data_IF_233384423949
#
_entry.id   IF_233384423949
#
_cell.length_a   1.000
_cell.length_b   1.000
_cell.length_c   1.000
_cell.angle_alpha   90.00
_cell.angle_beta   90.00
_cell.angle_gamma   90.00
#
_symmetry.space_group_name_H-M   'P 1'
#
loop_
_entity.id
_entity.type
_entity.pdbx_description
1 polymer ?
#
# COMPACT_ATOMS: atom_id res chain seq x y z
N UNK A 1 34.12 19.74 11.13
CA UNK A 1 34.14 18.70 12.54
C UNK A 1 33.07 17.31 10.75
N UNK A 2 33.29 16.38 11.01
CA UNK A 2 32.41 15.15 9.58
C UNK A 2 31.47 14.33 10.98
N UNK A 3 30.41 15.02 10.32
CA UNK A 3 28.98 14.84 10.58
C UNK A 3 28.43 13.22 10.63
N UNK A 4 28.90 12.60 11.66
CA UNK A 4 28.71 11.05 11.82
C UNK A 4 26.95 11.00 10.81
N UNK A 5 26.88 10.78 10.02
CA UNK A 5 25.69 9.80 9.55
C UNK A 5 24.90 9.01 10.26
N UNK A 6 23.65 9.00 10.10
CA UNK A 6 22.84 7.87 10.97
C UNK A 6 23.27 6.53 11.06
N UNK A 7 23.67 6.32 9.03
CA UNK A 7 23.93 5.10 9.31
C UNK A 7 25.48 4.23 9.77
N UNK A 8 26.32 5.46 9.77
CA UNK A 8 27.94 5.38 10.62
C UNK A 8 27.28 4.90 11.79
N UNK A 9 26.27 6.00 13.05
CA UNK A 9 25.92 5.51 14.33
C UNK A 9 25.09 4.13 14.35
N UNK A 10 24.51 3.95 13.18
CA UNK A 10 23.96 2.21 13.57
C UNK A 10 24.64 1.31 13.07
N UNK A 11 25.71 1.69 12.37
CA UNK A 11 26.96 0.76 12.46
C UNK A 11 28.08 0.28 13.60
N UNK A 12 28.15 1.43 14.19
CA UNK A 12 28.79 1.46 15.67
C UNK A 12 28.16 0.92 16.54
N UNK A 13 26.80 0.77 16.63
CA UNK A 13 25.85 0.13 17.86
C UNK A 13 25.53 -1.10 17.34
N UNK A 14 25.82 -1.46 16.16
CA UNK A 14 26.43 -2.96 15.68
C UNK A 14 27.40 -3.55 15.95
N UNK A 15 28.48 -3.05 16.08
CA UNK A 15 29.80 -3.51 16.50
C UNK A 15 29.85 -3.95 17.51
N UNK A 16 29.46 -2.49 18.57
CA UNK A 16 29.34 -3.25 20.07
C UNK A 16 28.48 -4.56 20.26
N UNK A 17 26.97 -4.47 19.19
CA UNK A 17 26.60 -5.81 19.82
C UNK A 17 27.13 -6.69 19.40
N UNK A 18 27.83 -7.04 18.40
CA UNK A 18 28.76 -8.12 17.82
C UNK A 18 29.85 -8.25 19.00
N UNK A 19 30.30 -7.29 19.43
CA UNK A 19 31.40 -7.73 20.45
C UNK A 19 30.91 -8.32 21.61
N UNK A 20 29.68 -7.81 22.00
CA UNK A 20 28.90 -8.36 23.27
C UNK A 20 28.97 -9.64 22.92
N UNK A 21 28.24 -10.03 21.40
CA UNK A 21 27.79 -11.84 20.83
C UNK A 21 29.27 -12.25 21.14
N UNK A 22 30.59 -11.70 20.61
CA UNK A 22 31.74 -12.49 20.24
C UNK A 22 31.91 -12.59 21.91
N UNK A 23 32.29 -12.08 22.43
CA UNK A 23 32.57 -12.41 24.26
C UNK A 23 31.69 -13.62 24.64
N UNK A 24 30.59 -14.04 24.12
CA UNK A 24 29.76 -15.29 24.49
C UNK A 24 30.37 -16.21 23.91
N UNK A 25 31.09 -15.95 22.32
CA UNK A 25 31.74 -17.14 21.34
C UNK A 25 33.03 -17.35 22.47
N UNK A 26 33.47 -16.26 22.97
CA UNK A 26 34.87 -16.53 23.63
C UNK A 26 34.68 -17.26 24.80
N UNK A 27 33.78 -17.32 25.65
CA UNK A 27 32.92 -17.90 26.78
C UNK A 27 32.51 -19.91 26.47
N UNK A 28 32.32 -19.49 25.63
CA UNK A 28 31.41 -20.88 25.24
C UNK A 28 32.95 -21.85 24.78
N UNK A 29 33.90 -20.98 24.00
CA UNK A 29 35.47 -22.16 23.57
C UNK A 29 36.05 -22.59 25.11
N UNK A 30 36.38 -21.05 25.96
CA UNK A 30 36.67 -21.61 27.17
C UNK A 30 36.39 -22.53 28.19
N UNK A 31 34.78 -22.54 27.93
CA UNK A 31 33.75 -23.33 28.50
C UNK A 31 34.25 -25.06 27.98
N UNK A 32 35.36 -25.30 27.17
CA UNK A 32 35.17 -26.84 26.62
C UNK A 32 33.85 -27.00 25.60
N UNK A 33 33.10 -25.53 25.32
CA UNK A 33 31.67 -26.50 24.19
C UNK A 33 31.11 -26.41 25.29
N UNK A 34 30.59 -26.30 26.45
CA UNK A 34 29.85 -27.03 27.19
C UNK A 34 28.30 -26.09 27.40
N UNK A 35 28.57 -24.46 27.26
CA UNK A 35 27.38 -23.76 28.03
C UNK A 35 26.44 -23.54 26.89
N UNK A 36 25.13 -23.21 26.71
CA UNK A 36 24.42 -22.92 25.93
C UNK A 36 24.27 -21.76 25.56
N UNK A 37 25.05 -21.09 24.65
CA UNK A 37 24.24 -19.81 23.92
C UNK A 37 22.85 -19.42 23.98
N UNK A 38 22.01 -18.73 24.49
CA UNK A 38 20.72 -17.97 23.62
C UNK A 38 20.78 -16.65 23.19
N UNK A 39 21.31 -16.97 21.99
CA UNK A 39 21.06 -15.36 21.25
C UNK A 39 20.62 -14.30 21.12
N UNK A 40 19.30 -15.35 21.21
CA UNK A 40 18.15 -14.73 21.17
C UNK A 40 17.67 -13.75 22.35
N UNK A 41 17.60 -14.31 23.21
CA UNK A 41 16.97 -13.50 24.31
C UNK A 41 18.40 -12.39 24.87
N UNK A 42 19.66 -12.86 24.67
CA UNK A 42 21.06 -11.84 24.65
C UNK A 42 20.80 -10.62 24.11
N UNK A 43 20.44 -11.20 22.28
CA UNK A 43 20.28 -9.86 21.68
C UNK A 43 19.27 -9.17 22.37
N UNK A 44 18.10 -9.43 22.60
CA UNK A 44 16.69 -8.68 22.80
C UNK A 44 17.60 -7.63 24.28
N UNK A 45 17.94 -8.08 25.46
CA UNK A 45 18.38 -8.01 26.50
C UNK A 45 19.61 -6.76 25.97
N UNK A 46 20.30 -6.68 25.11
CA UNK A 46 21.40 -5.70 24.63
C UNK A 46 20.25 -4.55 23.65
N UNK A 47 19.13 -4.35 23.50
CA UNK A 47 18.30 -3.84 22.76
C UNK A 47 18.49 -4.01 20.87
N UNK A 48 18.76 -5.28 20.49
CA UNK A 48 19.04 -5.68 19.24
C UNK A 48 17.52 -5.29 18.56
N UNK A 49 17.42 -4.34 17.44
CA UNK A 49 16.14 -4.23 16.96
C UNK A 49 16.50 -4.85 14.89
N UNK A 50 15.35 -5.62 14.59
CA UNK A 50 15.22 -5.74 13.19
C UNK A 50 16.60 -5.42 12.25
N UNK A 51 16.31 -3.57 12.59
CA UNK A 51 17.78 -3.21 11.73
C UNK A 51 18.93 -3.66 12.12
N UNK A 52 19.07 -3.46 13.52
CA UNK A 52 20.78 -4.01 14.10
C UNK A 52 20.90 -5.83 13.52
N UNK A 53 19.64 -6.79 13.76
CA UNK A 53 19.99 -8.22 13.30
C UNK A 53 20.10 -7.72 11.90
N UNK A 54 19.71 -7.32 11.07
CA UNK A 54 19.97 -7.51 9.73
C UNK A 54 21.15 -7.14 9.03
N UNK A 55 21.57 -6.30 9.90
CA UNK A 55 23.16 -5.56 9.52
C UNK A 55 24.31 -6.70 10.21
N UNK A 56 23.61 -7.84 11.19
CA UNK A 56 24.69 -8.09 12.03
C UNK A 56 24.69 -9.59 10.86
N UNK A 57 23.85 -9.86 10.33
CA UNK A 57 23.32 -11.16 10.02
C UNK A 57 24.48 -11.73 8.79
N UNK A 58 25.26 -10.81 8.12
CA UNK A 58 26.12 -11.32 7.22
C UNK A 58 27.36 -11.84 7.51
N UNK A 59 28.01 -10.99 8.64
CA UNK A 59 28.86 -11.66 9.42
C UNK A 59 28.62 -12.81 9.74
N UNK A 60 27.82 -12.82 10.59
CA UNK A 60 27.80 -14.57 11.20
C UNK A 60 27.83 -15.55 10.07
N UNK A 61 26.55 -14.97 9.39
CA UNK A 61 26.82 -16.27 7.77
C UNK A 61 28.71 -16.28 7.49
N UNK A 62 29.25 -15.16 6.72
CA UNK A 62 30.23 -15.37 6.19
C UNK A 62 31.06 -16.65 7.33
N UNK A 63 31.04 -16.51 8.32
CA UNK A 63 31.62 -17.66 9.92
C UNK A 63 31.12 -18.82 9.81
N UNK A 64 29.73 -18.18 9.48
CA UNK A 64 28.64 -19.78 9.22
C UNK A 64 29.57 -21.02 7.78
N UNK A 65 29.30 -20.46 6.67
CA UNK A 65 29.90 -20.54 5.26
C UNK A 65 31.07 -21.12 5.86
N UNK A 66 32.27 -20.00 6.23
CA UNK A 66 33.64 -20.88 6.25
C UNK A 66 34.06 -21.77 6.90
N UNK A 67 33.16 -22.24 7.81
CA UNK A 67 33.51 -23.39 8.66
C UNK A 67 32.58 -24.43 8.09
N UNK A 68 31.47 -24.42 7.18
CA UNK A 68 30.94 -25.29 6.51
C UNK A 68 32.03 -25.87 5.59
N UNK A 69 32.84 -24.88 5.08
CA UNK A 69 33.77 -25.32 3.71
C UNK A 69 35.15 -26.13 4.53
N UNK A 70 35.30 -25.66 5.45
CA UNK A 70 36.63 -26.45 6.63
C UNK A 70 36.07 -27.92 6.61
N UNK A 71 34.93 -27.90 7.39
CA UNK A 71 33.92 -28.96 7.88
C UNK A 71 34.05 -30.35 6.29
N UNK A 72 33.80 -29.65 5.36
CA UNK A 72 33.57 -30.83 3.65
C UNK A 72 34.90 -30.64 3.25
N UNK A 73 35.82 -30.11 3.93
CA UNK A 73 37.15 -29.62 3.10
C UNK A 73 37.55 -29.42 1.86
N UNK A 74 36.61 -28.07 1.40
CA UNK A 74 36.08 -27.82 0.05
C UNK A 74 37.49 -26.75 -0.13
N UNK A 75 38.19 -26.27 0.64
CA UNK A 75 39.22 -24.70 0.71
C UNK A 75 40.15 -25.64 1.58
N UNK A 76 41.41 -25.52 0.76
CA UNK A 76 42.59 -25.93 1.70
C UNK A 76 43.17 -24.47 2.49
N UNK A 77 42.87 -23.72 2.34
CA UNK A 77 43.16 -22.07 2.69
C UNK A 77 42.28 -21.83 4.07
N UNK A 78 40.86 -22.55 3.77
CA UNK A 78 40.41 -22.51 5.05
C UNK A 78 40.54 -23.73 6.35
N UNK A 79 41.03 -24.39 5.88
CA UNK A 79 41.37 -25.89 6.96
C UNK A 79 42.73 -25.46 7.36
N UNK A 80 43.46 -24.40 6.64
CA UNK A 80 44.76 -23.91 7.44
C UNK A 80 44.59 -23.00 8.18
N UNK A 81 43.73 -21.83 8.04
CA UNK A 81 43.08 -20.82 8.79
C UNK A 81 42.23 -21.25 10.21
N UNK A 82 41.61 -22.09 10.05
CA UNK A 82 40.99 -22.98 11.24
C UNK A 82 41.69 -24.15 11.70
N UNK A 83 42.77 -24.57 10.79
CA UNK A 83 43.86 -25.51 11.80
C UNK A 83 43.90 -25.82 13.38
N UNK A 84 43.67 -24.73 14.36
CA UNK A 84 43.97 -24.39 15.93
C UNK A 84 43.05 -24.84 16.17
N UNK A 85 41.84 -25.44 15.45
CA UNK A 85 40.90 -25.86 16.09
C UNK A 85 40.61 -27.50 15.90
N UNK A 86 40.78 -28.55 17.04
CA UNK A 86 40.39 -29.67 16.76
C UNK A 86 38.75 -30.13 15.20
N UNK A 87 38.75 -30.60 14.53
CA UNK A 87 37.70 -31.35 14.09
C UNK A 87 36.32 -31.25 14.69
N UNK A 88 36.29 -31.82 15.91
CA UNK A 88 35.03 -31.58 16.43
C UNK A 88 34.49 -30.04 17.47
N UNK A 89 35.76 -29.32 17.57
CA UNK A 89 35.55 -27.92 17.97
C UNK A 89 35.04 -27.10 16.72
N UNK A 90 35.50 -27.30 15.52
CA UNK A 90 35.28 -26.60 14.51
C UNK A 90 33.68 -26.79 14.72
N UNK A 91 33.00 -28.34 14.29
CA UNK A 91 31.75 -28.75 14.27
C UNK A 91 30.64 -28.06 15.26
N UNK A 92 31.50 -27.75 16.70
CA UNK A 92 30.59 -27.16 17.59
C UNK A 92 30.59 -25.53 17.79
N UNK A 93 31.73 -24.94 16.46
CA UNK A 93 31.52 -23.64 16.31
C UNK A 93 30.33 -23.56 15.37
N UNK A 94 30.43 -24.21 14.38
CA UNK A 94 29.68 -24.19 13.03
C UNK A 94 27.81 -24.53 13.60
N UNK A 95 27.50 -25.22 14.40
CA UNK A 95 26.28 -25.48 15.20
C UNK A 95 25.96 -24.13 16.20
N UNK A 96 26.99 -23.68 16.71
CA UNK A 96 26.72 -22.62 17.50
C UNK A 96 26.85 -20.70 16.87
N UNK A 97 27.30 -20.70 15.52
CA UNK A 97 26.84 -19.98 14.33
C UNK A 97 25.45 -20.20 13.82
N UNK A 98 25.62 -21.33 13.43
CA UNK A 98 24.50 -21.68 12.76
C UNK A 98 23.15 -21.36 14.07
N UNK A 99 22.94 -21.93 15.23
CA UNK A 99 21.84 -21.60 15.87
C UNK A 99 21.97 -19.52 16.49
N UNK A 100 23.00 -18.64 16.23
CA UNK A 100 22.94 -17.27 16.03
C UNK A 100 22.55 -16.68 14.79
N UNK A 101 22.51 -17.29 13.68
CA UNK A 101 21.74 -17.28 12.84
C UNK A 101 19.98 -17.05 12.78
N UNK A 102 19.78 -18.52 12.96
CA UNK A 102 18.51 -18.76 13.62
C UNK A 102 17.77 -17.47 14.45
N UNK A 103 18.19 -17.23 15.46
CA UNK A 103 18.08 -16.54 16.22
C UNK A 103 18.04 -15.14 15.87
N UNK A 104 18.92 -14.58 15.04
CA UNK A 104 18.37 -13.04 14.29
C UNK A 104 17.57 -13.18 13.48
N UNK A 105 17.59 -14.13 12.28
CA UNK A 105 16.35 -14.57 11.51
C UNK A 105 14.85 -14.33 12.29
N UNK A 106 14.97 -15.23 13.27
CA UNK A 106 13.77 -14.73 13.97
C UNK A 106 13.72 -13.36 14.42
N UNK A 107 14.57 -13.04 15.04
CA UNK A 107 14.42 -11.26 15.82
C UNK A 107 13.52 -10.31 14.51
N UNK A 108 14.63 -10.93 13.08
CA UNK A 108 13.80 -10.30 11.87
C UNK A 108 12.48 -10.63 11.87
N UNK A 109 12.36 -11.84 11.38
CA UNK A 109 10.53 -12.28 11.62
C UNK A 109 9.47 -11.57 12.31
N UNK A 110 10.11 -11.97 13.74
CA UNK A 110 9.12 -11.15 14.74
C UNK A 110 8.66 -9.22 14.68
N UNK A 111 9.70 -8.66 14.31
CA UNK A 111 9.75 -7.63 14.34
C UNK A 111 8.96 -7.30 12.86
N UNK A 112 8.75 -7.86 12.01
CA UNK A 112 7.93 -7.57 10.71
C UNK A 112 6.36 -8.41 10.97
N UNK A 113 6.13 -9.10 11.57
CA UNK A 113 4.58 -9.74 12.05
C UNK A 113 4.02 -8.71 13.04
N UNK A 114 4.81 -7.91 13.85
CA UNK A 114 4.20 -7.29 14.58
C UNK A 114 3.98 -5.80 13.81
N UNK A 115 4.57 -5.39 12.88
CA UNK A 115 4.13 -4.29 12.12
C UNK A 115 2.65 -3.86 11.19
N UNK A 116 1.85 -3.34 12.90
CA UNK A 116 0.35 -3.32 12.36
C UNK A 116 -0.06 -2.43 10.78
N UNK A 117 -0.60 -3.21 10.13
CA UNK A 117 -0.73 -2.18 8.59
C UNK A 117 -1.35 -0.98 8.61
N UNK A 118 -1.19 0.28 7.94
CA UNK A 118 -1.23 1.53 8.05
C UNK A 118 -3.28 1.40 7.52
N UNK A 119 -3.47 1.89 8.66
CA UNK A 119 -5.35 2.58 8.51
C UNK A 119 -5.10 3.20 7.30
N UNK A 120 -5.87 2.92 6.56
CA UNK A 120 -5.51 4.07 4.93
C UNK A 120 -7.70 5.23 5.73
N UNK A 121 -6.64 6.32 5.90
CA UNK A 121 -7.70 7.33 5.83
C UNK A 121 -8.39 7.46 4.74
N UNK A 122 -9.71 7.95 5.17
CA UNK A 122 -11.14 7.98 4.04
C UNK A 122 -10.18 9.47 3.09
N UNK A 123 -10.58 9.68 2.09
CA UNK A 123 -10.53 10.34 0.95
C UNK A 123 -11.40 11.37 1.15
N UNK A 124 -10.86 12.92 1.29
CA UNK A 124 -11.69 14.03 1.11
C UNK A 124 -12.51 13.83 -0.19
N UNK A 125 -13.52 14.40 0.08
CA UNK A 125 -14.13 14.85 -1.27
C UNK A 125 -13.92 15.52 -2.55
N UNK A 126 -13.12 16.43 -2.33
CA UNK A 126 -12.23 17.07 -3.04
C UNK A 126 -10.53 15.80 -3.68
N UNK A 127 -10.58 15.20 -3.30
CA UNK A 127 -9.47 14.38 -3.30
C UNK A 127 -9.99 12.97 -4.18
N UNK A 128 -11.03 12.72 -4.16
CA UNK A 128 -11.88 11.69 -4.61
C UNK A 128 -12.34 12.35 -5.72
N UNK A 129 -12.90 13.76 -6.32
CA UNK A 129 -13.13 14.25 -7.60
C UNK A 129 -12.17 14.90 -8.13
N UNK A 130 -11.12 14.60 -7.90
CA UNK A 130 -9.71 15.73 -8.80
C UNK A 130 -9.42 14.92 -10.08
N UNK A 131 -9.59 13.63 -10.60
CA UNK A 131 -9.48 13.51 -11.44
C UNK A 131 -10.72 13.14 -12.71
N UNK A 132 -11.69 13.74 -12.23
CA UNK A 132 -13.39 13.63 -13.10
C UNK A 132 -13.01 14.23 -13.71
N UNK A 133 -13.42 13.90 -15.46
CA UNK A 133 -13.45 14.59 -16.37
C UNK A 133 -15.00 15.24 -16.53
N UNK A 134 -15.18 16.49 -16.88
CA UNK A 134 -16.82 16.63 -17.08
C UNK A 134 -16.62 18.37 -17.61
N UNK A 135 -17.21 18.83 -18.17
CA UNK A 135 -17.69 20.27 -19.15
C UNK A 135 -17.87 21.11 -18.28
N UNK A 136 -17.13 22.33 -17.80
CA UNK A 136 -17.42 22.96 -16.93
C UNK A 136 -19.01 24.11 -17.69
N UNK A 137 -18.61 24.19 -18.83
CA UNK A 137 -19.41 25.15 -19.70
C UNK A 137 -20.01 24.93 -21.14
N UNK A 138 -21.01 24.82 -21.35
CA UNK A 138 -21.57 24.65 -22.19
C UNK A 138 -21.94 25.76 -23.23
N UNK A 139 -21.83 26.65 -23.64
CA UNK A 139 -22.21 28.16 -24.25
C UNK A 139 -23.50 28.09 -25.10
N UNK A 140 -23.22 27.11 -26.19
CA UNK A 140 -24.30 27.23 -27.03
C UNK A 140 -25.83 26.75 -26.38
N UNK A 141 -26.01 26.20 -25.17
CA UNK A 141 -27.03 25.94 -24.50
C UNK A 141 -27.44 26.83 -23.17
N UNK A 142 -26.13 27.93 -23.04
CA UNK A 142 -25.99 28.65 -21.45
C UNK A 142 -26.07 27.90 -20.31
N UNK A 143 -25.33 26.38 -20.36
CA UNK A 143 -24.92 25.85 -19.48
C UNK A 143 -23.74 25.43 -18.78
N UNK A 144 -23.98 25.39 -17.60
CA UNK A 144 -23.03 25.96 -16.12
C UNK A 144 -22.98 24.06 -15.69
N UNK A 145 -22.23 23.57 -15.14
CA UNK A 145 -21.85 22.87 -14.95
C UNK A 145 -21.76 22.72 -13.07
N UNK A 146 -22.43 21.91 -12.37
CA UNK A 146 -22.47 21.98 -10.66
C UNK A 146 -21.12 21.74 -10.41
N UNK A 147 -20.48 22.04 -8.89
CA UNK A 147 -19.65 21.56 -8.60
C UNK A 147 -19.15 19.95 -8.29
N UNK A 148 -18.64 19.36 -8.83
CA UNK A 148 -18.65 17.90 -8.55
C UNK A 148 -18.21 16.91 -7.13
N UNK A 149 -17.64 18.21 -6.10
CA UNK A 149 -17.64 18.03 -4.64
C UNK A 149 -18.76 17.59 -4.00
N UNK A 150 -20.51 18.17 -4.89
CA UNK A 150 -21.83 17.92 -4.54
C UNK A 150 -22.01 16.89 -4.75
N UNK A 151 -21.48 15.83 -5.19
CA UNK A 151 -21.69 14.78 -6.20
C UNK A 151 -21.81 13.95 -5.39
N UNK A 152 -20.70 13.69 -4.30
CA UNK A 152 -19.98 12.67 -3.02
C UNK A 152 -21.66 12.83 -2.44
N UNK A 153 -21.82 11.76 -2.05
CA UNK A 153 -23.21 11.72 -1.28
C UNK A 153 -24.56 12.18 -1.36
N UNK A 154 -24.80 12.61 -2.67
CA UNK A 154 -26.04 12.67 -3.45
C UNK A 154 -26.62 11.36 -3.84
N UNK A 155 -27.90 11.47 -3.79
CA UNK A 155 -28.98 10.82 -4.26
C UNK A 155 -29.26 10.67 -5.49
N UNK A 156 -29.48 11.78 -6.10
CA UNK A 156 -29.80 11.94 -7.79
C UNK A 156 -28.94 12.82 -8.75
N UNK A 157 -28.21 12.37 -9.44
CA UNK A 157 -27.02 13.32 -10.54
C UNK A 157 -27.75 12.97 -11.82
N UNK A 158 -28.14 14.66 -12.65
CA UNK A 158 -28.11 14.57 -13.93
C UNK A 158 -27.15 15.12 -14.57
N UNK A 159 -27.15 14.31 -16.14
CA UNK A 159 -25.90 14.90 -16.74
C UNK A 159 -26.82 14.49 -18.19
N UNK A 160 -25.59 15.67 -18.87
CA UNK A 160 -26.24 16.05 -19.89
C UNK A 160 -24.48 15.63 -21.35
N UNK A 161 -25.00 15.01 -22.13
CA UNK A 161 -23.48 14.51 -22.82
C UNK A 161 -23.74 15.71 -24.34
N UNK A 162 -23.30 16.40 -23.95
CA UNK A 162 -23.15 17.22 -25.81
C UNK A 162 -23.06 16.85 -27.05
N UNK A 163 -21.90 15.52 -27.16
CA UNK A 163 -21.66 15.03 -28.24
C UNK A 163 -22.79 14.16 -28.50
N UNK A 164 -23.35 13.56 -28.00
CA UNK A 164 -24.91 12.09 -27.96
C UNK A 164 -25.88 13.03 -27.87
N UNK A 165 -25.64 13.81 -27.49
CA UNK A 165 -27.15 14.85 -27.49
C UNK A 165 -28.06 14.23 -26.59
N UNK A 166 -27.69 13.56 -25.12
CA UNK A 166 -28.37 12.30 -24.36
C UNK A 166 -28.84 13.12 -23.23
N UNK A 167 -29.38 13.11 -22.40
CA UNK A 167 -30.06 13.30 -20.93
C UNK A 167 -30.20 12.11 -20.54
N UNK A 168 -29.12 11.85 -19.23
CA UNK A 168 -28.95 10.59 -18.16
C UNK A 168 -28.93 11.39 -16.87
N UNK A 169 -29.93 10.25 -16.33
CA UNK A 169 -30.55 10.37 -14.81
C UNK A 169 -29.71 9.04 -14.14
N UNK A 170 -29.10 9.70 -13.21
CA UNK A 170 -28.24 8.42 -12.33
C UNK A 170 -29.08 8.50 -10.91
N UNK A 171 -29.04 7.27 -10.44
CA UNK A 171 -29.56 6.59 -9.08
C UNK A 171 -28.90 6.10 -7.89
N UNK A 172 -28.56 6.54 -6.91
CA UNK A 172 -27.51 6.24 -5.89
C UNK A 172 -28.51 4.73 -5.46
N UNK A 173 -27.58 3.91 -5.55
CA UNK A 173 -27.76 2.54 -5.01
C UNK A 173 -28.15 2.48 -3.34
N UNK A 174 -27.84 3.39 -2.82
CA UNK A 174 -28.08 3.38 -1.33
C UNK A 174 -28.19 4.73 -1.10
N UNK A 175 -29.21 5.37 -0.67
CA UNK A 175 -29.82 6.78 -0.02
C UNK A 175 -29.22 7.44 1.06
N UNK A 176 -28.23 6.01 1.88
CA UNK A 176 -27.57 7.03 3.13
C UNK A 176 -26.04 6.74 2.77
N UNK A 177 -25.55 6.16 1.80
CA UNK A 177 -24.31 5.95 1.53
C UNK A 177 -23.73 6.84 0.24
N UNK A 178 -24.83 7.29 -0.86
CA UNK A 178 -25.06 8.38 -1.91
C UNK A 178 -23.79 7.38 -2.88
N UNK A 179 -23.12 8.62 -3.63
CA UNK A 179 -22.33 8.52 -4.63
C UNK A 179 -21.14 8.41 -4.41
N UNK A 180 -20.20 7.74 -4.88
CA UNK A 180 -18.84 8.32 -4.54
C UNK A 180 -17.90 7.87 -5.80
N UNK A 181 -16.70 8.64 -6.23
CA UNK A 181 -16.10 8.35 -7.68
C UNK A 181 -14.46 8.11 -7.65
N UNK A 182 -14.23 7.24 -8.34
CA UNK A 182 -13.06 6.88 -8.94
C UNK A 182 -12.33 6.68 -9.62
N UNK A 183 -11.42 8.05 -10.51
CA UNK A 183 -10.93 8.69 -10.83
C UNK A 183 -12.11 8.99 -12.22
N UNK A 184 -12.49 9.02 -13.56
CA UNK A 184 -13.61 9.46 -13.93
C UNK A 184 -15.02 8.52 -13.84
N UNK A 185 -14.94 7.25 -12.88
CA UNK A 185 -15.74 6.51 -12.87
C UNK A 185 -16.78 6.68 -11.89
N UNK A 186 -18.09 6.79 -11.59
CA UNK A 186 -19.31 6.99 -10.34
C UNK A 186 -19.38 5.05 -10.20
N UNK A 187 -19.48 5.35 -9.17
CA UNK A 187 -19.64 3.56 -7.84
C UNK A 187 -20.88 4.00 -6.99
N UNK A 188 -21.71 3.33 -6.81
CA UNK A 188 -22.51 2.91 -6.28
C UNK A 188 -23.95 3.74 -6.51
N UNK A 189 -23.81 3.60 -8.02
CA UNK A 189 -25.30 3.64 -8.71
C UNK A 189 -25.78 2.34 -9.38
N UNK A 190 -27.33 2.77 -9.45
CA UNK A 190 -27.78 1.11 -9.38
C UNK A 190 -28.53 1.58 -11.24
N UNK A 191 -27.67 0.56 -11.81
CA UNK A 191 -27.88 0.00 -13.05
C UNK A 191 -28.81 0.08 -13.81
N UNK A 192 -29.63 -0.42 -12.93
CA UNK A 192 -31.66 -0.70 -13.59
C UNK A 192 -32.50 0.45 -13.74
N UNK A 193 -32.20 1.87 -12.50
CA UNK A 193 -32.91 3.09 -12.12
C UNK A 193 -31.95 3.73 -13.22
N UNK A 194 -31.05 3.52 -13.37
CA UNK A 194 -30.43 4.99 -13.77
C UNK A 194 -30.04 4.64 -15.79
N UNK A 195 -30.85 5.48 -16.04
CA UNK A 195 -31.47 5.39 -17.54
C UNK A 195 -30.56 6.77 -18.08
N UNK A 196 -31.20 6.73 -19.65
CA UNK A 196 -30.32 7.65 -20.51
C UNK A 196 -31.79 8.09 -21.83
N UNK A 197 -32.08 9.03 -21.60
CA UNK A 197 -32.69 9.56 -22.91
C UNK A 197 -32.12 10.28 -24.25
N UNK A 198 -32.15 10.18 -25.04
CA UNK A 198 -32.11 11.31 -26.46
C UNK A 198 -32.80 12.66 -26.46
N UNK A 199 -31.98 13.78 -26.24
CA UNK A 199 -32.52 14.83 -26.49
C UNK A 199 -33.17 15.70 -27.57
N UNK A 200 -34.19 15.23 -28.34
CA UNK A 200 -34.73 15.38 -30.02
C UNK A 200 -34.34 16.94 -29.96
N UNK A 201 -34.79 17.76 -29.00
CA UNK A 201 -34.63 19.31 -28.76
C UNK A 201 -33.78 20.12 -27.56
N UNK A 202 -32.74 19.91 -27.57
CA UNK A 202 -31.86 20.25 -26.35
C UNK A 202 -31.88 21.65 -25.82
N UNK A 203 -32.68 22.53 -26.67
CA UNK A 203 -32.80 24.19 -26.11
C UNK A 203 -33.74 23.87 -25.25
N UNK A 204 -35.21 23.19 -25.86
CA UNK A 204 -36.63 23.25 -24.80
C UNK A 204 -36.37 22.23 -23.66
N UNK A 205 -35.74 21.15 -23.84
CA UNK A 205 -35.55 19.80 -22.91
C UNK A 205 -34.98 20.30 -21.76
N UNK A 206 -33.89 21.20 -21.70
CA UNK A 206 -32.80 21.43 -20.93
C UNK A 206 -33.48 23.16 -19.90
N UNK A 207 -34.16 23.79 -20.67
CA UNK A 207 -34.89 25.30 -20.30
C UNK A 207 -35.55 24.55 -18.79
N UNK A 208 -36.00 23.89 -19.19
CA UNK A 208 -37.14 22.78 -17.80
C UNK A 208 -37.17 22.25 -17.51
N UNK A 209 -35.34 21.77 -17.02
CA UNK A 209 -34.41 20.98 -15.98
C UNK A 209 -34.80 22.33 -14.30
N UNK A 210 -35.95 22.27 -14.33
CA UNK A 210 -35.88 22.75 -12.98
C UNK A 210 -36.52 21.62 -11.39
N UNK A 211 -36.22 21.59 -10.56
CA UNK A 211 -35.83 20.49 -9.21
C UNK A 211 -37.37 20.10 -9.15
N UNK A 212 -38.29 20.24 -9.76
CA UNK A 212 -39.79 20.23 -9.73
C UNK A 212 -40.14 18.86 -11.21
N UNK A 213 -39.75 19.18 -12.42
CA UNK A 213 -40.42 18.81 -13.62
C UNK A 213 -39.54 17.87 -13.82
N UNK A 214 -38.00 17.46 -13.25
CA UNK A 214 -37.20 16.09 -13.96
C UNK A 214 -37.66 15.28 -13.89
N UNK A 215 -38.19 14.25 -13.64
CA UNK A 215 -38.74 13.16 -13.74
C UNK A 215 -39.89 13.06 -14.96
N UNK A 216 -41.11 14.37 -14.84
CA UNK A 216 -41.96 14.67 -15.63
C UNK A 216 -41.49 14.75 -17.12
N UNK A 217 -40.09 15.49 -17.45
CA UNK A 217 -39.36 15.40 -18.20
C UNK A 217 -38.45 14.31 -19.05
N UNK A 218 -38.28 13.53 -18.12
CA UNK A 218 -37.33 12.35 -18.65
C UNK A 218 -38.40 11.33 -19.42
N UNK A 219 -40.07 11.29 -18.47
CA UNK A 219 -40.88 10.50 -18.98
C UNK A 219 -41.48 11.40 -20.44
N UNK A 220 -41.51 12.37 -20.66
CA UNK A 220 -41.99 12.71 -21.68
C UNK A 220 -41.05 12.96 -23.08
N UNK A 221 -40.02 12.16 -22.92
CA UNK A 221 -39.33 12.12 -23.94
C UNK A 221 -39.13 10.69 -24.82
N UNK A 222 -40.13 10.87 -25.85
CA UNK A 222 -40.64 9.35 -26.25
C UNK A 222 -39.00 8.26 -27.23
N UNK A 223 -37.99 8.84 -26.85
CA UNK A 223 -36.92 8.02 -27.34
C UNK A 223 -36.58 6.96 -26.14
N UNK A 224 -36.09 6.04 -27.07
CA UNK A 224 -35.99 4.77 -26.01
C UNK A 224 -34.48 4.91 -25.32
N UNK A 225 -35.18 3.95 -24.14
CA UNK A 225 -34.24 4.19 -22.51
C UNK A 225 -32.88 3.43 -23.51
N UNK A 226 -32.07 3.59 -22.70
CA UNK A 226 -30.68 3.08 -22.74
C UNK A 226 -30.01 3.33 -21.09
N UNK A 227 -29.36 1.88 -20.62
CA UNK A 227 -28.53 1.67 -19.49
C UNK A 227 -27.46 2.52 -19.49
N UNK A 228 -27.54 3.27 -18.52
CA UNK A 228 -25.98 4.36 -18.10
C UNK A 228 -25.01 3.68 -17.97
N UNK A 229 -24.05 4.11 -18.36
CA UNK A 229 -22.31 3.55 -17.92
C UNK A 229 -21.91 4.57 -16.61
N UNK A 230 -21.06 4.26 -16.00
CA UNK A 230 -20.69 4.97 -14.53
C UNK A 230 -19.51 6.31 -15.47
N UNK A 231 -19.60 6.09 -16.25
CA UNK A 231 -18.41 6.59 -16.89
C UNK A 231 -18.39 8.13 -17.37
N UNK A 232 -18.02 9.11 -16.43
CA UNK A 232 -18.43 10.54 -17.02
C UNK A 232 -17.25 11.07 -18.08
N UNK A 233 -17.17 11.56 -19.09
CA UNK A 233 -16.48 12.00 -19.88
C UNK A 233 -16.51 13.71 -19.74
N UNK A 234 -15.27 13.81 -20.52
CA UNK A 234 -14.80 15.57 -20.79
C UNK A 234 -16.47 16.51 -21.83
N UNK A 235 -17.12 15.53 -22.70
CA UNK A 235 -17.89 15.95 -23.21
C UNK A 235 -19.51 16.22 -21.94
N UNK A 236 -19.53 15.98 -20.81
CA UNK A 236 -20.60 15.54 -19.99
C UNK A 236 -20.84 16.65 -19.29
N UNK A 237 -21.89 17.65 -19.42
CA UNK A 237 -21.98 18.41 -18.22
C UNK A 237 -22.71 18.31 -17.27
N UNK A 238 -22.77 18.66 -16.02
CA UNK A 238 -23.29 18.13 -14.68
C UNK A 238 -24.29 19.46 -14.37
N UNK A 239 -25.67 19.04 -14.60
CA UNK A 239 -26.63 19.71 -14.80
C UNK A 239 -27.40 19.75 -13.11
N UNK A 240 -27.11 19.03 -12.74
CA UNK A 240 -27.60 19.05 -11.35
C UNK A 240 -27.55 18.06 -10.25
N UNK A 241 -27.77 18.17 -8.96
CA UNK A 241 -27.72 16.96 -7.66
C UNK A 241 -28.73 17.64 -6.70
N UNK A 242 -29.07 15.92 -6.47
CA UNK A 242 -30.21 16.10 -5.92
C UNK A 242 -29.84 14.91 -4.49
#
# INVERSE_FOLDING_TARGET
KRVISIQDRLQSKVEDMISAVEGKVDDFIDSGYKIKYDAYNHLLEIGCKAAHARKMRPMYLDCYNELVDVYNKDDEYLIEAWSHLKPKESKLMMDLYGTILDDIDRIIKNSTAQRKPRKKKTLSATRLVNKLKYQEEYPDLRLVSINPEKIIGAKELWVYNTKSNRLGVYHAENTVRGFSIKGCTMQHFDKTESVEKKAGKPKDTLAVLKKGTLKKTLNNLKTSERPLTGRIGKDTVLLGVF
#
